data_IF_514104650095
#
_entry.id   IF_514104650095
#
_cell.length_a   1.000
_cell.length_b   1.000
_cell.length_c   1.000
_cell.angle_alpha   90.00
_cell.angle_beta   90.00
_cell.angle_gamma   90.00
#
_symmetry.space_group_name_H-M   'P 1'
#
loop_
_entity.id
_entity.type
_entity.pdbx_description
1 polymer ?
#
# COMPACT_ATOMS: atom_id res chain seq x y z
N UNK A 1 -9.18 -6.61 13.08
CA UNK A 1 -8.21 -5.21 12.84
C UNK A 1 -8.75 -4.22 12.53
N UNK A 2 -8.37 -3.16 13.50
CA UNK A 2 -9.42 -1.78 13.10
C UNK A 2 -8.85 -0.42 12.59
N UNK A 3 -9.04 -0.26 11.42
CA UNK A 3 -8.60 0.57 10.56
C UNK A 3 -8.68 2.02 11.08
N UNK A 4 -7.68 2.45 11.05
CA UNK A 4 -7.66 4.03 11.58
C UNK A 4 -8.50 5.30 10.74
N UNK A 5 -8.19 4.38 9.30
CA UNK A 5 -8.46 5.63 8.11
C UNK A 5 -9.12 4.56 6.98
N UNK A 6 -11.07 5.38 6.92
CA UNK A 6 -11.68 5.10 6.06
C UNK A 6 -11.26 4.64 4.61
N UNK A 7 -10.35 5.54 4.17
CA UNK A 7 -9.78 5.27 2.77
C UNK A 7 -8.88 3.89 2.47
N UNK A 8 -8.04 3.75 3.58
CA UNK A 8 -7.06 2.55 3.81
C UNK A 8 -7.87 1.43 4.10
N UNK A 9 -8.79 1.40 4.48
CA UNK A 9 -9.98 0.01 5.00
C UNK A 9 -10.70 0.09 3.33
N UNK A 10 -11.12 0.46 2.65
CA UNK A 10 -11.91 0.48 1.66
C UNK A 10 -10.76 -0.13 0.49
N UNK A 11 -9.67 0.39 0.49
CA UNK A 11 -8.64 0.11 -0.50
C UNK A 11 -8.47 -1.41 -0.13
N UNK A 12 -7.70 -1.76 1.29
CA UNK A 12 -7.50 -3.22 1.46
C UNK A 12 -8.30 -3.83 1.26
N UNK A 13 -9.62 -3.52 1.32
CA UNK A 13 -10.77 -4.67 1.15
C UNK A 13 -11.16 -4.68 0.12
N UNK A 14 -11.07 -4.14 -0.90
CA UNK A 14 -10.93 -3.72 -2.62
C UNK A 14 -9.95 -4.82 -3.16
N UNK A 15 -8.92 -4.73 -2.49
CA UNK A 15 -7.53 -5.45 -2.92
C UNK A 15 -8.04 -7.26 -2.32
N UNK A 16 -8.35 -7.58 -1.34
CA UNK A 16 -8.65 -8.84 -0.57
C UNK A 16 -9.65 -9.47 -1.52
N UNK A 17 -11.26 -8.36 -1.95
CA UNK A 17 -12.30 -8.99 -2.89
C UNK A 17 -11.77 -9.18 -4.24
N UNK A 18 -10.77 -8.45 -4.65
CA UNK A 18 -10.11 -8.87 -5.96
C UNK A 18 -9.39 -9.92 -5.89
N UNK A 19 -8.60 -10.57 -5.15
CA UNK A 19 -7.37 -11.39 -5.07
C UNK A 19 -8.52 -13.05 -4.38
N UNK A 20 -9.37 -12.55 -3.94
CA UNK A 20 -10.59 -13.90 -4.05
C UNK A 20 -11.44 -13.85 -4.97
N UNK A 21 -11.72 -13.05 -6.24
CA UNK A 21 -11.74 -13.06 -7.50
C UNK A 21 -11.45 -13.98 -8.55
N UNK A 22 -10.08 -13.15 -8.35
CA UNK A 22 -8.96 -14.16 -8.77
C UNK A 22 -8.75 -15.57 -8.70
N UNK A 23 -8.41 -15.65 -7.55
CA UNK A 23 -8.35 -16.92 -7.07
C UNK A 23 -9.58 -18.09 -7.07
N UNK A 24 -10.70 -17.69 -7.15
CA UNK A 24 -12.16 -18.19 -7.56
C UNK A 24 -12.23 -18.29 -9.34
N UNK A 25 -11.25 -18.20 -10.08
CA UNK A 25 -11.02 -18.97 -11.51
C UNK A 25 -11.81 -17.41 -12.34
N UNK A 26 -11.94 -16.23 -11.34
CA UNK A 26 -12.76 -14.61 -12.50
C UNK A 26 -11.09 -14.00 -12.86
N UNK A 27 -10.47 -14.48 -14.17
CA UNK A 27 -9.21 -13.28 -14.48
C UNK A 27 -9.92 -12.40 -15.46
N UNK A 28 -10.72 -12.30 -15.77
CA UNK A 28 -11.12 -11.14 -16.77
C UNK A 28 -11.11 -10.03 -15.75
N UNK A 29 -10.24 -8.84 -15.95
CA UNK A 29 -10.31 -7.52 -15.09
C UNK A 29 -11.88 -6.70 -15.45
N UNK A 30 -12.14 -6.48 -16.31
CA UNK A 30 -13.03 -6.02 -16.60
C UNK A 30 -14.57 -6.18 -16.08
N UNK A 31 -14.32 -7.72 -15.82
CA UNK A 31 -15.59 -8.26 -14.92
C UNK A 31 -15.72 -8.01 -13.48
N UNK A 32 -13.94 -8.33 -13.21
CA UNK A 32 -13.50 -7.78 -11.24
C UNK A 32 -13.86 -6.37 -11.43
N UNK A 33 -13.66 -5.62 -12.27
CA UNK A 33 -13.62 -4.09 -11.87
C UNK A 33 -15.58 -3.84 -11.92
N UNK A 34 -16.50 -4.53 -12.65
CA UNK A 34 -17.66 -3.65 -12.91
C UNK A 34 -18.43 -5.09 -11.37
N UNK A 35 -18.06 -5.99 -11.43
CA UNK A 35 -18.32 -6.70 -10.05
C UNK A 35 -18.15 -5.57 -8.41
N UNK A 36 -16.38 -4.93 -8.56
CA UNK A 36 -16.79 -4.21 -7.14
C UNK A 36 -17.15 -2.84 -7.90
N UNK A 37 -17.19 -2.39 -8.41
CA UNK A 37 -17.93 -0.97 -8.44
C UNK A 37 -19.48 -1.45 -8.40
N UNK A 38 -20.14 -2.65 -8.84
CA UNK A 38 -21.60 -2.77 -8.25
C UNK A 38 -21.50 -2.91 -6.64
N UNK A 39 -20.76 -3.75 -6.07
CA UNK A 39 -21.23 -3.84 -4.81
C UNK A 39 -20.33 -2.58 -4.19
N UNK A 40 -19.65 -1.97 -4.18
CA UNK A 40 -19.01 -0.70 -3.54
C UNK A 40 -20.11 0.58 -3.87
N UNK A 41 -20.95 0.67 -4.89
CA UNK A 41 -21.85 1.78 -5.22
C UNK A 41 -22.99 1.19 -4.48
N UNK A 42 -23.61 0.34 -4.13
CA UNK A 42 -24.75 -0.43 -3.69
C UNK A 42 -24.66 -1.08 -2.35
N UNK A 43 -23.74 -0.80 -1.67
CA UNK A 43 -23.34 -1.21 -0.26
C UNK A 43 -23.05 -0.13 0.54
N UNK A 44 -23.77 -0.10 1.63
CA UNK A 44 -23.24 0.65 2.79
C UNK A 44 -21.81 -0.18 3.71
N UNK A 45 -20.75 0.37 3.79
CA UNK A 45 -19.86 -0.58 4.44
C UNK A 45 -19.96 -0.40 5.69
N UNK A 46 -19.65 -1.52 6.74
CA UNK A 46 -19.58 -0.78 7.78
C UNK A 46 -18.09 -0.46 8.58
N UNK A 47 -17.20 -0.94 8.16
CA UNK A 47 -15.71 -0.75 7.94
C UNK A 47 -15.36 -1.56 9.15
N UNK A 48 -15.85 -2.62 9.07
CA UNK A 48 -15.45 -3.97 10.30
C UNK A 48 -15.49 -4.60 9.29
N UNK A 49 -14.30 -5.37 9.22
CA UNK A 49 -13.84 -6.55 7.92
C UNK A 49 -14.89 -7.83 8.30
N UNK A 50 -15.48 -8.48 9.02
CA UNK A 50 -16.09 -9.27 9.36
C UNK A 50 -17.44 -8.93 9.03
N UNK A 51 -18.12 -8.54 9.30
CA UNK A 51 -19.63 -7.70 8.78
C UNK A 51 -19.50 -7.32 7.23
N UNK A 52 -18.47 -7.12 6.68
CA UNK A 52 -18.76 -6.25 5.61
C UNK A 52 -17.81 -7.31 4.46
N UNK A 53 -17.21 -8.36 4.88
CA UNK A 53 -16.85 -9.39 4.47
C UNK A 53 -18.24 -10.88 4.04
N UNK A 54 -19.24 -10.89 5.38
CA UNK A 54 -20.59 -11.35 5.13
C UNK A 54 -21.21 -10.58 3.80
N UNK A 55 -21.31 -9.39 3.88
CA UNK A 55 -22.12 -8.43 2.57
C UNK A 55 -21.69 -8.89 1.61
N UNK A 56 -20.43 -9.07 1.40
CA UNK A 56 -19.69 -9.23 0.10
C UNK A 56 -19.73 -10.57 -0.24
N UNK A 57 -19.75 -11.70 0.28
CA UNK A 57 -20.40 -13.47 0.33
C UNK A 57 -21.79 -13.58 -0.01
N UNK A 58 -22.50 -12.40 0.57
CA UNK A 58 -24.17 -12.12 0.59
C UNK A 58 -24.11 -12.02 -1.37
N UNK A 59 -23.47 -10.77 -1.60
CA UNK A 59 -23.98 -10.04 -2.77
C UNK A 59 -22.99 -11.23 -3.72
N UNK A 60 -21.87 -12.01 -3.33
CA UNK A 60 -21.74 -12.89 -4.53
C UNK A 60 -22.68 -14.02 -5.05
N UNK A 61 -23.29 -14.16 -3.73
CA UNK A 61 -24.27 -15.37 -3.91
C UNK A 61 -26.19 -14.78 -4.37
N UNK A 62 -26.16 -13.53 -4.32
CA UNK A 62 -27.09 -13.36 -4.98
C UNK A 62 -27.12 -12.86 -6.63
N UNK A 63 -26.13 -12.76 -6.80
CA UNK A 63 -25.61 -12.26 -8.49
C UNK A 63 -24.98 -13.63 -8.73
N UNK A 64 -25.52 -15.10 -8.22
CA UNK A 64 -25.42 -16.63 -8.78
C UNK A 64 -23.95 -16.34 -9.90
N UNK A 65 -23.04 -15.78 -9.03
CA UNK A 65 -21.47 -16.17 -9.82
C UNK A 65 -21.29 -17.40 -9.65
N UNK A 66 -21.16 -18.69 -10.13
CA UNK A 66 -21.01 -19.95 -9.96
C UNK A 66 -19.16 -19.81 -9.82
N UNK A 67 -18.93 -19.67 -8.92
CA UNK A 67 -17.37 -19.48 -8.64
C UNK A 67 -17.01 -21.43 -8.64
N UNK A 68 -16.55 -21.28 -9.64
CA UNK A 68 -16.03 -22.26 -10.02
C UNK A 68 -14.53 -22.51 -8.92
N UNK A 69 -14.75 -23.46 -7.81
CA UNK A 69 -13.54 -24.16 -6.95
C UNK A 69 -11.92 -24.36 -7.90
N UNK A 70 -11.85 -23.73 -9.30
CA UNK A 70 -10.55 -24.32 -10.01
C UNK A 70 -9.16 -23.43 -9.18
N UNK A 71 -8.69 -24.28 -8.18
CA UNK A 71 -7.36 -24.23 -7.86
C UNK A 71 -7.04 -23.81 -9.68
N UNK A 72 -5.89 -22.50 -9.14
CA UNK A 72 -5.02 -21.92 -10.29
C UNK A 72 -4.02 -23.18 -10.46
N UNK A 73 -4.35 -24.28 -11.41
CA UNK A 73 -3.14 -25.01 -11.37
C UNK A 73 -2.78 -24.35 -13.47
N UNK A 74 -1.77 -23.63 -13.29
CA UNK A 74 -1.79 -22.92 -14.69
C UNK A 74 -1.52 -23.63 -15.76
N UNK A 75 -2.24 -23.80 -16.59
CA UNK A 75 -1.62 -24.93 -17.65
C UNK A 75 -1.07 -24.01 -18.56
N UNK A 76 -0.66 -23.30 -18.81
CA UNK A 76 -0.17 -21.81 -19.68
C UNK A 76 -0.51 -20.02 -18.85
N UNK A 77 0.57 -19.64 -18.29
CA UNK A 77 0.81 -18.09 -18.02
C UNK A 77 1.52 -17.84 -17.04
N UNK A 78 2.54 -18.65 -16.66
CA UNK A 78 3.56 -17.84 -16.04
C UNK A 78 4.99 -17.14 -16.95
N UNK A 79 4.40 -16.03 -17.86
CA UNK A 79 4.68 -15.25 -18.93
C UNK A 79 4.78 -13.63 -17.47
N UNK A 80 4.33 -13.76 -16.54
CA UNK A 80 4.60 -12.48 -16.32
C UNK A 80 5.71 -12.26 -14.96
N UNK A 81 6.34 -13.24 -15.40
CA UNK A 81 8.07 -13.19 -14.39
C UNK A 81 8.70 -12.06 -15.16
N UNK A 82 8.95 -11.57 -16.20
CA UNK A 82 9.20 -10.06 -16.78
C UNK A 82 8.87 -8.69 -16.91
N UNK A 83 7.59 -8.61 -16.63
CA UNK A 83 6.71 -7.44 -16.47
C UNK A 83 6.45 -7.09 -14.87
N UNK A 84 6.95 -7.57 -13.65
CA UNK A 84 6.86 -6.97 -12.87
C UNK A 84 7.70 -5.97 -12.43
N UNK A 85 7.51 -4.84 -12.41
CA UNK A 85 8.46 -3.97 -12.59
C UNK A 85 8.99 -3.64 -11.23
N UNK A 86 10.52 -4.19 -11.02
CA UNK A 86 11.11 -4.15 -9.08
C UNK A 86 10.84 -3.23 -8.30
N UNK A 87 9.61 -2.34 -8.75
CA UNK A 87 8.94 -1.44 -7.27
C UNK A 87 8.21 -2.04 -7.23
N UNK A 88 7.03 -2.95 -7.59
CA UNK A 88 6.53 -3.83 -7.22
C UNK A 88 6.20 -4.97 -5.91
N UNK A 89 7.46 -4.92 -5.71
CA UNK A 89 8.31 -5.48 -4.38
C UNK A 89 6.82 -4.80 -3.20
N UNK A 90 6.70 -6.01 -2.90
CA UNK A 90 5.71 -5.26 -1.83
C UNK A 90 6.38 -5.10 -0.41
N UNK A 91 5.78 -3.47 -0.35
CA UNK A 91 6.54 -2.69 0.38
C UNK A 91 5.60 -2.38 1.37
N UNK A 92 5.51 -3.34 2.50
CA UNK A 92 5.03 -2.77 3.72
C UNK A 92 5.16 -1.78 4.78
N UNK A 93 5.69 -0.99 3.92
CA UNK A 93 5.95 0.33 4.97
C UNK A 93 5.97 1.37 4.61
N UNK A 94 4.85 1.57 4.51
CA UNK A 94 3.91 3.28 4.29
C UNK A 94 4.44 4.34 5.22
N UNK A 95 6.12 4.12 5.83
CA UNK A 95 7.13 5.40 6.39
C UNK A 95 8.36 5.67 6.18
N UNK A 96 8.54 5.18 5.02
CA UNK A 96 10.04 5.13 4.78
C UNK A 96 10.37 5.97 3.11
N UNK A 97 9.26 6.38 2.59
CA UNK A 97 9.24 7.53 1.83
C UNK A 97 9.64 9.04 1.82
N UNK A 98 10.27 9.50 1.84
CA UNK A 98 10.82 10.84 1.95
C UNK A 98 11.25 11.15 3.50
N UNK A 99 11.41 10.46 4.31
CA UNK A 99 12.10 11.26 5.40
C UNK A 99 13.90 11.07 5.86
N UNK A 100 14.36 10.34 5.18
CA UNK A 100 16.00 10.26 5.54
C UNK A 100 16.69 11.05 4.62
N UNK A 101 16.49 12.20 4.05
CA UNK A 101 17.67 12.68 3.45
C UNK A 101 17.35 14.34 4.00
N UNK A 102 16.41 14.83 4.77
CA UNK A 102 16.39 16.01 5.83
C UNK A 102 16.65 16.03 6.63
N UNK A 103 16.48 14.44 6.88
CA UNK A 103 17.28 14.33 8.67
C UNK A 103 18.46 13.73 8.98
N UNK A 104 18.99 13.55 8.09
CA UNK A 104 20.86 13.89 7.82
C UNK A 104 21.47 14.41 7.93
N UNK A 105 21.24 15.48 7.33
CA UNK A 105 21.94 16.94 7.17
C UNK A 105 22.05 17.42 8.31
N UNK A 106 20.85 17.72 9.07
CA UNK A 106 20.38 18.48 10.52
C UNK A 106 21.83 18.32 11.51
N UNK A 107 22.11 17.17 11.95
CA UNK A 107 23.37 16.62 12.65
C UNK A 107 24.70 17.22 12.18
N UNK A 108 24.77 16.97 10.80
CA UNK A 108 25.86 17.33 10.27
C UNK A 108 26.39 19.29 10.45
N UNK A 109 25.25 19.59 10.28
CA UNK A 109 25.06 21.26 10.23
C UNK A 109 25.29 21.64 11.05
N UNK A 110 24.94 21.24 12.25
CA UNK A 110 25.37 21.18 14.21
C UNK A 110 26.91 21.26 14.15
N UNK A 111 27.37 20.02 13.51
CA UNK A 111 28.84 20.03 14.03
C UNK A 111 29.81 21.01 13.13
N UNK A 112 29.36 21.60 11.82
CA UNK A 112 30.12 22.17 10.92
C UNK A 112 29.84 23.71 11.47
N UNK A 113 28.86 24.02 12.31
CA UNK A 113 28.27 25.04 12.60
C UNK A 113 29.56 25.69 13.82
N UNK A 114 29.25 24.51 15.03
CA UNK A 114 30.05 24.69 16.26
C UNK A 114 31.78 24.72 15.97
N UNK A 115 32.07 24.10 14.87
CA UNK A 115 33.76 24.33 14.26
C UNK A 115 34.06 25.68 13.51
N UNK A 116 32.93 26.15 13.05
CA UNK A 116 33.12 27.24 12.15
C UNK A 116 33.36 27.99 13.23
N UNK A 117 32.38 28.67 14.60
CA UNK A 117 32.11 29.50 15.78
C UNK A 117 33.27 29.22 16.47
N UNK A 118 33.80 28.36 16.46
CA UNK A 118 35.24 27.93 17.33
C UNK A 118 35.94 28.66 16.91
N UNK A 119 35.99 28.04 15.83
CA UNK A 119 37.61 28.70 14.35
C UNK A 119 36.94 30.17 14.55
N UNK A 120 36.30 31.00 14.33
CA UNK A 120 36.30 32.51 14.48
C UNK A 120 36.50 33.38 15.95
N UNK A 121 35.98 32.16 16.59
CA UNK A 121 36.57 32.53 17.78
C UNK A 121 37.97 33.06 18.59
N UNK A 122 38.79 31.81 17.68
CA UNK A 122 40.32 31.61 18.19
C UNK A 122 41.09 32.50 16.90
N UNK A 123 40.26 32.53 15.94
CA UNK A 123 41.34 34.09 15.28
C UNK A 123 40.94 35.43 15.96
N UNK A 124 39.94 35.38 16.16
CA UNK A 124 39.27 36.86 16.93
C UNK A 124 40.17 36.89 18.34
N UNK A 125 40.73 36.14 18.94
CA UNK A 125 41.42 36.00 19.98
C UNK A 125 42.76 36.41 20.22
N UNK A 126 43.28 35.62 19.27
CA UNK A 126 44.78 35.20 18.64
C UNK A 126 45.35 36.38 17.49
N UNK A 127 44.02 37.45 17.04
CA UNK A 127 44.25 37.97 16.07
C UNK A 127 44.52 39.35 16.17
N UNK A 128 43.63 39.55 17.46
CA UNK A 128 43.56 40.80 17.82
C UNK A 128 44.45 41.42 19.25
N UNK A 129 45.23 40.82 19.69
CA UNK A 129 45.77 40.04 20.85
C UNK A 129 47.23 40.47 19.92
#
# INVERSE_FOLDING_TARGET
MDYPNNTIYLNEFSERIRSYLILSGIHNEYKIAELLSGFFNNTDLSLVFESDWKLWLNHLRTNQLNLTESLPLPDRSWQFGSMIPQSAEWKRDPKKTKQSIVGSLKPVFIIVSIFLWSFLYYIIIFRLL
#
